data_IF_798297404172
#
_entry.id   IF_798297404172
#
_cell.length_a   1.000
_cell.length_b   1.000
_cell.length_c   1.000
_cell.angle_alpha   90.00
_cell.angle_beta   90.00
_cell.angle_gamma   90.00
#
_symmetry.space_group_name_H-M   'P 1'
#
loop_
_entity.id
_entity.type
_entity.pdbx_description
1 polymer ?
#
# COMPACT_ATOMS: atom_id res chain seq x y z
N UNK A 1 13.30 40.15 -5.79
CA UNK A 1 13.77 39.08 -4.66
C UNK A 1 11.96 38.62 -4.00
N UNK A 2 10.59 38.88 -4.38
CA UNK A 2 9.53 38.70 -3.97
C UNK A 2 8.87 37.57 -5.36
N UNK A 3 8.97 38.40 -6.50
CA UNK A 3 8.91 37.23 -7.82
C UNK A 3 9.33 36.41 -7.72
N UNK A 4 10.67 35.98 -7.72
CA UNK A 4 11.48 34.14 -7.16
C UNK A 4 10.90 33.63 -6.43
N UNK A 5 11.16 33.94 -5.19
CA UNK A 5 9.86 33.14 -4.23
C UNK A 5 8.59 32.91 -4.11
N UNK A 6 8.07 33.27 -5.07
CA UNK A 6 6.51 33.22 -5.67
C UNK A 6 6.83 32.10 -6.84
N UNK A 7 7.78 32.14 -7.66
CA UNK A 7 7.83 30.98 -8.67
C UNK A 7 8.92 29.88 -8.31
N UNK A 8 9.59 29.91 -7.04
CA UNK A 8 9.91 28.75 -6.27
C UNK A 8 8.95 28.16 -5.99
N UNK A 9 7.94 28.76 -4.91
CA UNK A 9 6.86 28.06 -4.41
C UNK A 9 5.66 27.35 -5.66
N UNK A 10 5.80 28.38 -6.65
CA UNK A 10 4.73 27.28 -8.08
C UNK A 10 5.43 26.46 -8.17
N UNK A 11 6.72 26.67 -8.20
CA UNK A 11 7.28 25.01 -8.63
C UNK A 11 7.62 23.90 -7.98
N UNK A 12 7.06 24.36 -6.79
CA UNK A 12 7.25 22.86 -5.65
C UNK A 12 5.81 22.59 -5.50
N UNK A 13 4.39 23.24 -6.07
CA UNK A 13 3.41 22.59 -5.33
C UNK A 13 3.23 21.55 -6.92
N UNK A 14 3.65 21.90 -8.24
CA UNK A 14 3.34 20.99 -9.52
C UNK A 14 4.22 19.10 -9.00
N UNK A 15 5.31 19.72 -8.18
CA UNK A 15 6.48 18.11 -8.07
C UNK A 15 5.39 17.23 -6.79
N UNK A 16 4.23 17.61 -6.21
CA UNK A 16 3.84 16.46 -5.70
C UNK A 16 2.44 16.34 -5.90
N UNK A 17 2.30 16.39 -7.31
CA UNK A 17 1.17 15.91 -7.76
C UNK A 17 1.35 14.60 -8.76
N UNK A 18 2.26 13.95 -8.56
CA UNK A 18 2.29 12.19 -9.22
C UNK A 18 2.80 11.45 -8.81
N UNK A 19 2.07 11.22 -7.13
CA UNK A 19 2.16 9.84 -6.38
C UNK A 19 1.08 9.27 -7.02
N UNK A 20 1.37 8.14 -7.95
CA UNK A 20 0.54 7.02 -8.45
C UNK A 20 -0.13 6.21 -6.82
N UNK A 21 -1.47 6.21 -6.86
CA UNK A 21 -2.40 5.16 -5.85
C UNK A 21 -2.16 4.08 -6.00
N UNK A 22 -1.66 3.53 -4.97
CA UNK A 22 -1.72 2.15 -4.95
C UNK A 22 -3.03 1.51 -4.32
N UNK A 23 -3.06 0.16 -4.24
CA UNK A 23 -4.56 -0.24 -3.72
C UNK A 23 -4.21 -1.12 -2.79
N UNK A 24 -5.28 -1.08 -1.85
CA UNK A 24 -5.19 -1.73 -0.53
C UNK A 24 -6.24 -2.68 -0.38
N UNK A 25 -6.65 -4.27 -0.43
CA UNK A 25 -7.12 -5.13 -0.13
C UNK A 25 -6.88 -5.89 0.88
N UNK A 26 -8.34 -5.99 1.52
CA UNK A 26 -8.20 -6.76 2.85
C UNK A 26 -8.78 -8.25 2.86
N UNK A 27 -8.17 -9.12 2.85
CA UNK A 27 -8.27 -10.98 2.49
C UNK A 27 -8.32 -11.45 4.05
N UNK A 28 -9.09 -12.29 3.83
CA UNK A 28 -9.12 -13.39 5.30
C UNK A 28 -7.93 -14.60 4.77
N UNK A 29 -7.11 -14.88 6.18
CA UNK A 29 -6.83 -15.56 5.58
C UNK A 29 -6.77 -16.82 6.73
N UNK A 30 -6.52 -18.18 6.33
CA UNK A 30 -6.74 -19.09 7.17
C UNK A 30 -5.61 -19.74 7.76
N UNK A 31 -5.31 -20.14 9.59
CA UNK A 31 -4.02 -20.14 9.96
C UNK A 31 -4.43 -21.16 10.66
N UNK A 32 -4.11 -23.07 10.00
CA UNK A 32 -4.15 -24.27 11.08
C UNK A 32 -3.36 -24.15 12.26
N UNK A 33 -2.46 -23.33 12.47
CA UNK A 33 -1.70 -23.38 13.62
C UNK A 33 -2.32 -22.73 15.05
N UNK A 34 -3.29 -21.81 14.77
CA UNK A 34 -3.81 -21.09 15.64
C UNK A 34 -5.31 -22.00 16.05
N UNK A 35 -5.85 -22.90 15.16
CA UNK A 35 -7.18 -23.63 15.54
C UNK A 35 -7.48 -24.25 17.05
N UNK A 36 -8.63 -23.42 17.76
CA UNK A 36 -8.66 -24.56 19.05
C UNK A 36 -7.63 -23.87 20.39
N UNK A 37 -6.89 -22.84 19.90
CA UNK A 37 -5.96 -22.60 20.85
C UNK A 37 -6.39 -21.61 21.81
N UNK A 38 -5.96 -21.88 23.14
CA UNK A 38 -6.26 -21.79 24.40
C UNK A 38 -6.88 -20.59 24.38
N UNK A 39 -6.34 -19.24 23.53
CA UNK A 39 -6.60 -18.12 23.57
C UNK A 39 -8.61 -17.64 23.13
N UNK A 40 -8.88 -18.63 22.39
CA UNK A 40 -10.21 -18.96 21.61
C UNK A 40 -9.93 -17.76 20.29
N UNK A 41 -8.75 -17.75 19.75
CA UNK A 41 -8.40 -16.78 18.36
C UNK A 41 -9.15 -17.62 17.29
N UNK A 42 -9.66 -16.61 16.71
CA UNK A 42 -10.59 -17.32 15.11
C UNK A 42 -9.31 -18.06 14.33
N UNK A 43 -9.44 -18.65 13.87
CA UNK A 43 -8.14 -19.53 12.98
C UNK A 43 -8.55 -18.60 11.40
N UNK A 44 -9.43 -18.07 11.43
CA UNK A 44 -9.70 -16.74 10.11
C UNK A 44 -8.64 -15.30 10.80
N UNK A 45 -8.13 -15.17 10.01
CA UNK A 45 -7.32 -13.91 10.33
C UNK A 45 -7.86 -12.76 8.74
N UNK A 46 -7.58 -11.57 9.41
CA UNK A 46 -8.39 -10.35 8.44
C UNK A 46 -6.32 -10.01 8.26
N UNK A 47 -6.17 -9.97 7.01
CA UNK A 47 -4.76 -9.11 6.80
C UNK A 47 -5.04 -8.09 5.80
N UNK A 48 -3.83 -6.81 5.55
CA UNK A 48 -4.23 -6.12 4.43
C UNK A 48 -3.03 -6.06 3.68
N UNK A 49 -2.99 -6.10 2.21
CA UNK A 49 -2.43 -6.09 1.46
C UNK A 49 -2.42 -4.89 0.58
N UNK A 50 -0.79 -4.12 0.13
CA UNK A 50 -0.60 -2.82 -0.04
C UNK A 50 -0.57 -3.55 -1.79
N UNK A 51 -1.07 -3.36 -2.55
CA UNK A 51 -0.67 -3.35 -4.10
C UNK A 51 0.05 -1.79 -4.71
N UNK A 52 1.38 -2.24 -6.03
CA UNK A 52 1.61 -0.53 -5.88
C UNK A 52 0.80 -0.84 -7.61
N UNK A 53 0.66 0.85 -8.01
CA UNK A 53 0.41 0.92 -9.37
C UNK A 53 -0.37 0.53 -9.66
N UNK A 54 1.49 -0.67 -10.31
CA UNK A 54 1.30 -1.35 -12.11
C UNK A 54 0.80 -2.89 -11.78
N UNK A 55 0.18 -3.15 -10.32
CA UNK A 55 0.17 -4.91 -10.38
C UNK A 55 -0.93 -5.20 -11.52
N UNK A 56 -1.94 -4.63 -11.12
CA UNK A 56 -2.67 -5.08 -12.29
C UNK A 56 -2.46 -5.47 -13.76
N UNK A 57 -1.86 -4.11 -14.02
CA UNK A 57 -1.18 -4.32 -15.20
C UNK A 57 -0.22 -4.60 -15.82
N UNK A 58 0.31 -5.54 -14.72
CA UNK A 58 1.49 -6.37 -15.41
C UNK A 58 1.91 -8.01 -14.57
N UNK A 59 0.72 -8.44 -15.09
CA UNK A 59 0.49 -9.73 -14.21
C UNK A 59 1.92 -10.80 -14.21
N UNK A 60 2.91 -10.77 -15.03
CA UNK A 60 3.78 -11.39 -14.69
C UNK A 60 5.24 -10.75 -13.94
N UNK A 61 5.15 -9.40 -14.07
CA UNK A 61 5.75 -8.69 -13.18
C UNK A 61 5.66 -9.36 -10.94
N UNK A 62 7.20 -9.80 -10.59
CA UNK A 62 7.16 -10.02 -9.60
C UNK A 62 7.41 -8.45 -8.71
N UNK A 63 7.01 -8.43 -7.72
CA UNK A 63 7.10 -7.31 -6.41
C UNK A 63 8.46 -8.01 -5.25
N UNK A 64 8.80 -7.59 -4.49
CA UNK A 64 9.74 -7.57 -3.25
C UNK A 64 8.32 -7.49 -2.25
N UNK A 65 8.31 -8.12 -1.15
CA UNK A 65 7.73 -8.17 -0.51
C UNK A 65 7.92 -7.71 1.32
N UNK A 66 7.17 -6.32 1.82
CA UNK A 66 7.51 -6.12 3.27
C UNK A 66 6.29 -6.62 4.16
N UNK A 67 6.78 -7.57 5.39
CA UNK A 67 5.63 -7.97 6.17
C UNK A 67 5.96 -7.10 7.48
#
# INVERSE_FOLDING_TARGET
MRKFSLMLLLLFTVAVTNAQKGIKERIKVYSKAIEGNLANDPAEREVTVYMPPSYQAQPDKRYPVLY
#
